data_IF_587734676261
#
_entry.id   IF_587734676261
#
_cell.length_a   1.000
_cell.length_b   1.000
_cell.length_c   1.000
_cell.angle_alpha   90.00
_cell.angle_beta   90.00
_cell.angle_gamma   90.00
#
_symmetry.space_group_name_H-M   'P 1'
#
loop_
_entity.id
_entity.type
_entity.pdbx_description
1 polymer ?
#
# COMPACT_ATOMS: atom_id res chain seq x y z
N UNK A 1 1.74 0.25 -2.93
CA UNK A 1 0.10 0.59 -1.86
C UNK A 1 -0.97 -0.47 -2.62
N UNK A 2 -1.67 -0.95 -1.90
CA UNK A 2 -3.35 -1.16 -1.76
C UNK A 2 -3.97 -0.39 -1.17
N UNK A 3 -5.01 0.42 -2.34
CA UNK A 3 -5.94 1.28 -1.41
C UNK A 3 -7.33 0.75 -1.71
N UNK A 4 -8.29 0.76 -0.69
CA UNK A 4 -9.31 0.73 -0.96
C UNK A 4 -10.13 1.46 -1.53
N UNK A 5 -11.09 2.27 -2.34
CA UNK A 5 -11.86 2.95 -3.01
C UNK A 5 -12.74 3.30 -1.97
N UNK A 6 -13.62 2.74 -0.56
CA UNK A 6 -14.23 2.81 0.03
C UNK A 6 -15.17 1.70 0.58
N UNK A 7 -16.04 1.20 -0.38
CA UNK A 7 -16.87 0.22 0.11
C UNK A 7 -16.27 -1.29 0.57
N UNK A 8 -14.73 -1.43 -0.13
CA UNK A 8 -13.78 -2.69 -0.26
C UNK A 8 -13.58 -3.38 1.38
N UNK A 9 -14.14 -4.06 1.98
CA UNK A 9 -13.63 -4.38 3.14
C UNK A 9 -12.08 -4.77 3.12
N UNK A 10 -11.20 -4.61 4.31
CA UNK A 10 -10.09 -4.52 4.56
C UNK A 10 -9.12 -6.47 4.70
N UNK A 11 -9.97 -6.84 4.48
CA UNK A 11 -9.81 -8.53 4.30
C UNK A 11 -9.73 -8.90 2.96
N UNK A 12 -10.55 -8.11 2.13
CA UNK A 12 -10.61 -8.41 0.45
C UNK A 12 -9.24 -7.60 -0.11
N UNK A 13 -8.52 -6.00 0.48
CA UNK A 13 -7.72 -5.94 0.01
C UNK A 13 -6.15 -6.59 0.49
N UNK A 14 -6.57 -7.07 1.80
CA UNK A 14 -5.07 -8.18 2.15
C UNK A 14 -5.15 -9.26 1.29
N UNK A 15 -5.99 -10.28 0.27
CA UNK A 15 -6.39 -11.01 -0.38
C UNK A 15 -5.60 -10.30 -1.32
N UNK A 16 -6.51 -9.57 -1.76
CA UNK A 16 -5.71 -8.90 -3.26
C UNK A 16 -4.31 -8.59 -3.09
N UNK A 17 -3.42 -7.90 -2.03
CA UNK A 17 -2.21 -7.95 -1.39
C UNK A 17 -1.25 -9.18 -2.05
N UNK A 18 -1.69 -10.11 -1.08
CA UNK A 18 -0.98 -11.11 -1.27
C UNK A 18 -1.24 -11.90 -2.97
N UNK A 19 -2.10 -11.94 -3.85
CA UNK A 19 -1.75 -12.06 -4.97
C UNK A 19 -0.82 -11.37 -5.70
N UNK A 20 -1.02 -9.51 -5.69
CA UNK A 20 0.04 -8.81 -5.88
C UNK A 20 1.25 -9.34 -5.74
N UNK A 21 1.80 -9.56 -4.42
CA UNK A 21 2.63 -10.12 -3.99
C UNK A 21 3.06 -11.60 -4.72
N UNK A 22 2.59 -12.67 -4.94
CA UNK A 22 2.47 -13.40 -5.83
C UNK A 22 3.11 -13.50 -7.28
N UNK A 23 2.89 -12.14 -7.81
CA UNK A 23 2.83 -11.34 -9.08
C UNK A 23 3.96 -11.39 -9.21
N UNK A 24 4.42 -10.13 -8.19
CA UNK A 24 5.62 -9.27 -8.52
C UNK A 24 6.99 -10.09 -8.23
N UNK A 25 6.91 -11.29 -7.41
CA UNK A 25 7.73 -12.20 -7.31
C UNK A 25 7.88 -13.40 -8.25
N UNK A 26 6.82 -13.64 -8.84
CA UNK A 26 7.09 -14.40 -10.14
C UNK A 26 7.81 -13.51 -11.22
N UNK A 27 7.83 -12.18 -10.69
CA UNK A 27 8.65 -11.05 -12.43
C UNK A 27 9.97 -10.38 -11.49
N UNK A 28 10.73 -11.30 -10.10
CA UNK A 28 11.62 -10.82 -9.75
C UNK A 28 11.62 -9.59 -9.13
N UNK A 29 10.79 -9.31 -8.66
CA UNK A 29 10.22 -7.38 -8.25
C UNK A 29 10.13 -7.65 -6.29
N UNK A 30 11.00 -6.72 -5.95
CA UNK A 30 10.92 -7.33 -4.12
C UNK A 30 9.99 -6.02 -4.10
N UNK A 31 9.44 -6.50 -2.99
CA UNK A 31 8.47 -5.38 -2.47
C UNK A 31 9.60 -4.95 -1.33
N UNK A 32 10.22 -3.24 -1.15
CA UNK A 32 10.59 -2.92 0.17
C UNK A 32 9.45 -2.68 0.84
N UNK A 33 8.29 -2.15 0.87
CA UNK A 33 7.61 -1.06 1.69
C UNK A 33 6.55 -1.40 1.04
N UNK A 34 5.01 -1.52 2.08
CA UNK A 34 3.81 -1.52 1.58
C UNK A 34 3.25 -1.15 2.59
N UNK A 35 1.70 0.32 2.11
CA UNK A 35 0.71 0.31 2.75
C UNK A 35 -0.89 -0.84 1.99
N UNK A 36 -1.43 -1.25 2.75
CA UNK A 36 -3.10 -1.99 2.63
C UNK A 36 -4.26 -1.03 3.45
N UNK A 37 -4.96 -0.50 2.86
CA UNK A 37 -6.40 0.23 3.76
C UNK A 37 -6.67 0.90 2.73
N UNK A 38 -7.79 2.25 3.31
CA UNK A 38 -8.42 3.21 2.49
C UNK A 38 -7.51 4.52 2.76
N UNK A 39 -6.64 4.99 1.65
CA UNK A 39 -6.20 6.31 1.80
C UNK A 39 -6.37 7.22 0.91
N UNK A 40 -6.85 6.37 -0.26
CA UNK A 40 -7.74 7.60 -0.82
C UNK A 40 -8.80 7.02 -1.65
N UNK A 41 -9.88 7.43 -1.22
CA UNK A 41 -11.46 7.03 -0.95
C UNK A 41 -12.08 7.63 -2.65
N UNK A 42 -13.64 7.01 -3.08
CA UNK A 42 -13.56 7.45 -4.13
C UNK A 42 -15.85 7.40 -3.19
N UNK A 43 -16.16 7.81 -2.07
CA UNK A 43 -17.25 7.74 -0.94
C UNK A 43 -16.82 6.14 -0.63
N UNK A 44 -18.22 5.57 -1.19
CA UNK A 44 -18.01 4.39 -0.68
C UNK A 44 -18.33 2.55 -2.10
N UNK A 45 -17.44 3.65 -2.96
CA UNK A 45 -17.03 2.52 -3.79
C UNK A 45 -16.30 1.49 -3.64
N UNK A 46 -17.18 0.28 -4.04
CA UNK A 46 -16.33 -1.47 -4.06
C UNK A 46 -15.59 -1.37 -5.22
N UNK A 47 -14.28 -0.56 -5.11
CA UNK A 47 -13.00 -0.87 -5.74
C UNK A 47 -11.87 -0.77 -5.11
N UNK A 48 -10.51 -1.09 -5.52
CA UNK A 48 -9.62 -0.75 -5.32
C UNK A 48 -8.73 -0.58 -5.98
N UNK A 49 -7.36 0.58 -6.06
CA UNK A 49 -6.62 1.01 -6.89
C UNK A 49 -4.69 0.01 -6.32
N UNK A 50 -4.18 -0.41 -7.13
CA UNK A 50 -2.60 -0.58 -6.84
C UNK A 50 -2.20 0.22 -7.20
N UNK A 51 -0.96 0.98 -6.62
CA UNK A 51 0.41 1.73 -6.58
C UNK A 51 1.54 1.12 -6.41
N UNK A 52 2.38 1.12 -7.31
CA UNK A 52 3.94 0.70 -7.63
C UNK A 52 4.40 2.15 -7.53
N UNK A 53 5.68 1.80 -6.82
CA UNK A 53 6.61 3.14 -6.99
C UNK A 53 7.91 2.17 -6.81
N UNK A 54 8.90 2.75 -7.85
CA UNK A 54 10.19 2.01 -7.86
C UNK A 54 10.74 3.17 -7.08
N UNK A 55 11.54 2.06 -5.88
CA UNK A 55 12.35 2.86 -4.90
C UNK A 55 13.86 3.14 -5.07
N UNK A 56 14.20 4.30 -4.80
CA UNK A 56 15.50 4.49 -4.88
C UNK A 56 16.16 4.48 -3.29
N UNK A 57 17.64 4.76 -2.67
CA UNK A 57 17.60 4.43 -1.15
C UNK A 57 17.50 5.86 -0.50
N UNK A 58 17.41 7.00 -1.51
CA UNK A 58 16.60 8.33 -1.01
C UNK A 58 15.50 8.21 -0.52
N UNK A 59 14.41 7.63 -1.35
CA UNK A 59 13.38 8.00 -0.72
C UNK A 59 12.89 6.64 0.00
N UNK A 60 13.36 5.40 0.11
CA UNK A 60 13.59 4.41 0.94
C UNK A 60 13.95 5.13 2.61
N UNK A 61 14.77 6.02 2.63
CA UNK A 61 15.34 6.95 3.81
C UNK A 61 14.06 8.34 4.19
N UNK A 62 13.81 8.44 2.89
CA UNK A 62 12.21 9.66 3.40
C UNK A 62 11.17 8.72 3.91
N UNK A 63 10.87 7.73 3.54
CA UNK A 63 9.59 6.66 4.00
C UNK A 63 9.67 6.16 5.35
N UNK A 64 10.91 5.46 5.41
CA UNK A 64 11.29 5.15 6.57
C UNK A 64 11.20 6.72 8.05
N UNK A 65 11.47 7.77 7.34
CA UNK A 65 11.45 9.06 8.29
C UNK A 65 10.48 9.07 9.68
N UNK A 66 10.19 9.24 10.15
CA UNK A 66 9.05 9.37 11.55
C UNK A 66 7.94 10.27 11.04
N UNK A 67 6.89 10.04 11.38
CA UNK A 67 5.53 10.57 10.41
C UNK A 67 4.59 10.32 11.94
N UNK A 68 4.07 11.76 11.60
CA UNK A 68 2.67 11.53 12.89
C UNK A 68 1.56 12.05 12.13
N UNK A 69 0.62 11.25 11.62
CA UNK A 69 -0.39 12.50 11.31
C UNK A 69 -1.61 11.38 11.21
N UNK A 70 -2.80 12.29 11.03
CA UNK A 70 -4.03 11.00 11.60
C UNK A 70 -4.01 9.67 10.75
N UNK A 71 -3.75 9.49 9.30
CA UNK A 71 -3.92 8.51 8.74
C UNK A 71 -2.27 7.76 8.71
N UNK A 72 -1.13 8.43 8.81
CA UNK A 72 -0.09 7.57 8.73
C UNK A 72 0.89 7.98 10.38
N UNK A 73 1.53 6.67 10.90
CA UNK A 73 2.23 7.04 11.87
C UNK A 73 3.04 5.81 12.14
N UNK A 74 4.59 6.41 12.11
CA UNK A 74 5.60 5.22 12.88
C UNK A 74 6.92 6.05 13.17
N UNK A 75 7.79 5.28 13.47
CA UNK A 75 9.00 5.74 13.50
C UNK A 75 8.74 6.85 15.25
N UNK A 76 8.22 6.65 16.12
CA UNK A 76 7.82 6.86 17.44
C UNK A 76 8.88 6.28 18.50
#
# INVERSE_FOLDING_TARGET
>A
FVNGMGGTPLTELYIIAHELAKILHGKHITIARSLIGSYITSLEMAGCSITLLRLDDEMTHYWDAPVCTSALRWGM
#
